data_IF_009418258356
#
_entry.id   IF_009418258356
#
_cell.length_a   1.000
_cell.length_b   1.000
_cell.length_c   1.000
_cell.angle_alpha   90.00
_cell.angle_beta   90.00
_cell.angle_gamma   90.00
#
_symmetry.space_group_name_H-M   'P 1'
#
loop_
_entity.id
_entity.type
_entity.pdbx_description
1 polymer ?
#
# COMPACT_ATOMS: atom_id res chain seq x y z
N UNK A 1 10.52 -7.29 5.26
CA UNK A 1 9.34 -8.34 4.44
C UNK A 1 9.75 -9.64 4.08
N UNK A 2 9.17 -10.40 4.06
CA UNK A 2 9.34 -11.64 3.60
C UNK A 2 9.54 -12.24 2.36
N UNK A 3 9.48 -12.69 1.70
CA UNK A 3 9.56 -12.42 0.14
C UNK A 3 7.80 -12.56 -0.35
N UNK A 4 6.70 -13.24 -0.11
CA UNK A 4 5.79 -13.40 0.13
C UNK A 4 4.92 -11.65 0.04
N UNK A 5 5.40 -11.32 1.07
CA UNK A 5 4.64 -9.63 1.46
C UNK A 5 5.34 -8.73 0.36
N UNK A 6 7.02 -9.04 0.04
CA UNK A 6 6.99 -8.27 -1.18
C UNK A 6 6.35 -8.49 -2.47
N UNK A 7 5.90 -9.39 -2.81
CA UNK A 7 5.33 -10.19 -4.02
C UNK A 7 4.18 -9.54 -3.61
N UNK A 8 3.27 -9.49 -2.62
CA UNK A 8 1.87 -9.08 -2.52
C UNK A 8 2.09 -7.49 -2.45
N UNK A 9 2.95 -6.58 -2.07
CA UNK A 9 2.47 -5.48 -2.45
C UNK A 9 3.11 -5.15 -3.80
N UNK A 10 3.63 -6.11 -4.55
CA UNK A 10 4.10 -5.09 -6.19
C UNK A 10 3.20 -5.22 -6.63
N UNK A 11 2.42 -6.78 -6.08
CA UNK A 11 0.85 -6.91 -7.28
C UNK A 11 -0.25 -6.23 -6.89
N UNK A 12 -0.49 -5.65 -5.48
CA UNK A 12 -1.32 -4.29 -5.06
C UNK A 12 -0.45 -3.26 -5.25
N UNK A 13 0.24 -2.77 -5.57
CA UNK A 13 0.65 -1.24 -6.18
C UNK A 13 0.15 -1.48 -7.81
N UNK A 14 -0.09 -2.61 -8.79
CA UNK A 14 0.01 -3.04 -9.70
C UNK A 14 -1.59 -2.80 -10.17
N UNK A 15 -2.15 -3.56 -8.93
CA UNK A 15 -3.26 -3.39 -9.14
C UNK A 15 -4.37 -2.11 -8.91
N UNK A 16 -3.63 -1.34 -8.07
CA UNK A 16 -4.41 -0.33 -8.05
C UNK A 16 -4.29 0.75 -9.51
N UNK A 17 -3.02 0.73 -9.76
CA UNK A 17 -2.49 1.30 -11.07
C UNK A 17 -3.45 1.02 -12.20
N UNK A 18 -3.61 -0.49 -12.44
CA UNK A 18 -4.54 -0.82 -13.23
C UNK A 18 -6.00 -0.60 -13.16
N UNK A 19 -6.13 -0.52 -12.42
CA UNK A 19 -7.48 0.16 -11.91
C UNK A 19 -7.82 1.35 -11.87
N UNK A 20 -6.79 2.21 -11.02
CA UNK A 20 -6.71 3.56 -12.07
C UNK A 20 -6.71 3.98 -13.15
N UNK A 21 -6.22 3.31 -14.23
CA UNK A 21 -5.84 3.41 -15.90
C UNK A 21 -6.76 2.83 -16.18
N UNK A 22 -7.47 1.46 -15.99
CA UNK A 22 -8.89 1.31 -16.29
C UNK A 22 -9.82 2.17 -16.21
N UNK A 23 -10.35 2.83 -15.32
CA UNK A 23 -11.20 3.77 -15.26
C UNK A 23 -10.97 4.91 -15.45
N UNK A 24 -9.83 5.53 -15.97
CA UNK A 24 -9.24 6.59 -16.74
C UNK A 24 -9.94 6.80 -18.13
N UNK A 25 -9.18 5.27 -18.73
CA UNK A 25 -9.72 5.02 -20.67
C UNK A 25 -10.94 4.47 -20.90
N UNK A 26 -12.07 3.76 -19.55
CA UNK A 26 -13.17 3.52 -19.70
C UNK A 26 -14.01 4.01 -18.83
N UNK A 27 -14.68 5.41 -18.99
CA UNK A 27 -15.44 6.19 -18.03
C UNK A 27 -16.71 5.63 -18.49
N UNK A 28 -17.27 4.83 -19.07
CA UNK A 28 -18.58 4.20 -18.96
C UNK A 28 -18.92 3.27 -18.02
N UNK A 29 -17.97 2.84 -17.52
CA UNK A 29 -17.91 1.52 -16.69
C UNK A 29 -17.55 2.30 -15.00
N UNK A 30 -17.38 3.75 -15.00
CA UNK A 30 -17.66 4.98 -13.63
C UNK A 30 -19.08 4.54 -12.92
N UNK A 31 -19.99 3.94 -13.29
CA UNK A 31 -21.27 3.86 -12.91
C UNK A 31 -21.14 3.31 -11.35
N UNK A 32 -21.99 4.11 -10.37
CA UNK A 32 -21.99 3.74 -9.09
C UNK A 32 -21.93 2.16 -8.44
N UNK A 33 -22.87 1.37 -9.73
CA UNK A 33 -22.82 0.01 -8.97
C UNK A 33 -21.44 -0.44 -9.21
N UNK A 34 -20.91 -0.29 -10.55
CA UNK A 34 -19.25 -1.13 -10.69
C UNK A 34 -18.92 -0.29 -9.75
N UNK A 35 -18.31 0.94 -9.79
CA UNK A 35 -17.31 1.88 -9.33
C UNK A 35 -17.15 1.22 -7.55
N UNK A 36 -18.43 1.06 -6.59
CA UNK A 36 -18.86 0.44 -5.59
C UNK A 36 -17.74 -0.43 -5.15
N UNK A 37 -18.16 -1.92 -5.38
CA UNK A 37 -17.42 -2.96 -5.55
C UNK A 37 -16.21 -3.23 -6.05
N UNK A 38 -15.47 -2.41 -6.93
CA UNK A 38 -14.17 -2.13 -7.43
C UNK A 38 -13.36 -1.52 -6.12
N UNK A 39 -13.83 -0.20 -6.13
CA UNK A 39 -13.04 0.46 -4.39
C UNK A 39 -13.28 -0.62 -3.55
N UNK A 40 -13.95 -1.38 -3.21
CA UNK A 40 -14.50 -1.90 -2.09
C UNK A 40 -13.34 -3.17 -2.22
N UNK A 41 -13.09 -3.90 -3.32
CA UNK A 41 -11.47 -4.36 -3.31
C UNK A 41 -10.56 -3.80 -2.90
N UNK A 42 -10.63 -2.59 -3.78
CA UNK A 42 -9.07 -1.73 -3.53
C UNK A 42 -8.84 -1.02 -2.22
N UNK A 43 -10.30 -1.26 -1.71
CA UNK A 43 -9.74 -0.77 0.05
C UNK A 43 -9.00 -1.74 0.74
N UNK A 44 -10.02 -3.50 0.13
CA UNK A 44 -9.20 -4.17 1.24
C UNK A 44 -8.43 -4.80 0.59
N UNK A 45 -7.17 -4.64 -0.31
CA UNK A 45 -6.27 -4.73 -0.51
C UNK A 45 -5.18 -3.60 -0.08
N UNK A 46 -5.94 -2.47 -0.47
CA UNK A 46 -5.33 -1.56 0.88
C UNK A 46 -5.08 -1.72 2.42
N UNK A 47 -5.52 -1.64 2.80
CA UNK A 47 -5.99 -2.87 4.11
C UNK A 47 -4.80 -3.50 4.64
N UNK A 48 -4.63 -4.72 3.75
CA UNK A 48 -4.07 -5.70 4.16
C UNK A 48 -2.62 -5.18 3.65
N UNK A 49 -2.15 -4.48 2.83
CA UNK A 49 -0.80 -3.96 2.12
C UNK A 49 -0.61 -2.81 3.54
N UNK A 50 -1.23 -2.38 4.09
CA UNK A 50 -1.19 -1.65 5.35
C UNK A 50 -0.57 -2.10 6.61
N UNK A 51 -1.29 -3.25 6.31
CA UNK A 51 -0.74 -4.53 7.48
C UNK A 51 0.00 -4.87 7.47
N UNK A 52 0.41 -5.28 6.25
CA UNK A 52 1.94 -5.74 5.98
C UNK A 52 3.15 -4.53 6.35
N UNK A 53 3.08 -3.16 5.96
CA UNK A 53 4.02 -2.25 6.24
C UNK A 53 3.62 -2.20 7.57
N UNK A 54 3.08 -2.18 8.36
CA UNK A 54 3.14 -1.53 9.56
C UNK A 54 3.88 -2.87 10.12
N UNK A 55 3.37 -4.16 10.22
CA UNK A 55 3.85 -5.51 10.75
C UNK A 55 5.76 -4.92 10.08
N UNK A 56 6.18 -4.79 9.19
CA UNK A 56 7.41 -4.43 8.74
C UNK A 56 7.88 -3.26 9.78
N UNK A 57 7.57 -2.04 9.90
CA UNK A 57 7.90 -0.94 10.40
C UNK A 57 8.35 -1.63 12.21
N UNK A 58 7.27 -2.39 12.67
CA UNK A 58 7.54 -2.79 13.96
C UNK A 58 8.26 -3.81 14.41
N UNK A 59 8.86 -5.01 12.89
CA UNK A 59 9.63 -5.91 13.37
C UNK A 59 11.21 -5.41 12.66
N UNK A 60 11.39 -4.15 11.93
CA UNK A 60 12.17 -3.69 12.01
C UNK A 60 12.89 -3.00 13.18
N UNK A 61 14.38 -3.18 13.37
CA UNK A 61 15.27 -2.14 14.07
C UNK A 61 15.46 -0.53 13.32
N UNK A 62 15.02 0.19 14.28
CA UNK A 62 15.37 1.39 13.40
C UNK A 62 16.41 2.11 14.79
N UNK A 63 17.26 2.52 14.24
CA UNK A 63 18.64 3.53 15.04
C UNK A 63 17.86 4.42 15.90
N UNK A 64 16.80 5.10 15.75
CA UNK A 64 16.04 5.92 16.58
C UNK A 64 14.36 5.85 16.74
N UNK A 65 13.99 5.80 17.75
CA UNK A 65 12.72 5.04 17.97
C UNK A 65 11.80 6.59 17.14
N UNK A 66 11.86 7.65 17.75
CA UNK A 66 11.29 8.43 16.66
C UNK A 66 11.20 8.57 15.37
N UNK A 67 12.06 7.60 14.59
CA UNK A 67 11.90 7.54 13.24
C UNK A 67 10.99 6.44 12.67
N UNK A 68 10.81 5.89 13.40
CA UNK A 68 9.60 4.65 13.48
C UNK A 68 8.21 5.14 13.53
N UNK A 69 8.21 6.38 14.61
CA UNK A 69 6.70 6.52 14.83
C UNK A 69 6.44 8.01 14.45
N UNK A 70 7.68 8.21 13.78
CA UNK A 70 7.29 9.18 12.36
C UNK A 70 6.62 8.76 10.92
N UNK A 71 7.51 7.64 10.76
CA UNK A 71 6.90 6.75 9.42
C UNK A 71 5.56 6.27 9.81
N UNK A 72 5.32 5.69 10.79
CA UNK A 72 3.95 5.47 11.00
C UNK A 72 2.77 6.54 11.28
N UNK A 73 3.18 7.85 11.78
CA UNK A 73 2.46 8.91 11.37
C UNK A 73 1.89 9.29 9.88
N UNK A 74 3.12 9.39 8.85
CA UNK A 74 3.14 9.75 7.75
C UNK A 74 2.49 8.79 6.96
N UNK A 75 2.52 7.45 7.36
CA UNK A 75 1.63 6.82 6.31
C UNK A 75 0.25 6.80 6.72
N UNK A 76 -0.29 6.71 8.38
CA UNK A 76 -1.35 6.80 8.08
C UNK A 76 -2.03 7.95 7.93
N UNK A 77 -1.22 9.48 8.01
CA UNK A 77 -1.68 10.89 7.44
C UNK A 77 -1.95 10.68 5.65
N UNK A 78 -0.65 10.31 5.08
CA UNK A 78 -0.27 10.29 3.68
C UNK A 78 -0.16 8.55 3.18
N UNK A 79 -1.04 8.16 2.99
CA UNK A 79 -1.04 6.67 2.56
C UNK A 79 -0.40 6.37 1.52
N UNK A 80 0.18 7.55 0.50
CA UNK A 80 0.69 7.45 -0.59
C UNK A 80 2.47 7.25 -0.27
N UNK A 81 2.73 7.67 1.27
CA UNK A 81 3.83 7.48 1.74
C UNK A 81 4.09 6.51 1.92
N UNK A 82 3.02 5.23 2.12
CA UNK A 82 3.55 4.02 2.28
C UNK A 82 4.38 3.36 0.78
N UNK A 83 4.26 3.80 -0.15
CA UNK A 83 5.22 3.60 -1.65
C UNK A 83 6.89 3.72 -1.71
N UNK A 84 7.10 5.06 -0.71
CA UNK A 84 8.56 5.45 -0.35
C UNK A 84 8.68 4.57 0.90
N UNK A 85 7.69 4.45 1.90
CA UNK A 85 8.46 3.90 2.76
C UNK A 85 8.78 2.27 2.28
N UNK A 86 8.42 1.53 1.25
CA UNK A 86 8.46 0.46 0.50
C UNK A 86 9.61 0.09 -0.55
N UNK A 87 9.59 1.43 -1.20
CA UNK A 87 11.10 1.62 -1.74
C UNK A 87 12.56 1.49 -0.76
N UNK A 88 12.10 2.27 0.17
CA UNK A 88 13.42 2.93 1.04
C UNK A 88 13.47 1.86 1.92
N UNK A 89 13.21 1.19 2.28
CA UNK A 89 12.83 0.24 3.46
C UNK A 89 12.40 -0.85 3.70
N UNK A 90 10.88 -1.17 3.03
CA UNK A 90 10.48 -2.53 2.34
C UNK A 90 10.80 -3.34 1.71
N UNK A 91 11.49 -3.11 0.77
CA UNK A 91 12.31 -4.53 -0.18
C UNK A 91 13.62 -4.33 0.02
N UNK A 92 14.50 -3.37 1.21
CA UNK A 92 15.74 -3.97 1.82
C UNK A 92 16.09 -4.98 2.61
N UNK A 93 16.84 -5.97 2.56
CA UNK A 93 16.89 -6.63 3.80
C UNK A 93 16.91 -6.08 5.42
N UNK A 94 16.65 -6.62 6.49
CA UNK A 94 16.25 -6.05 7.30
C UNK A 94 17.24 -6.26 8.12
#
# INVERSE_FOLDING_TARGET
MNFFEKMYSIVAIIFEIGLVVFFLLQPQYQRLSILLPACTIGLIVNIILLFLIFRDIFQRPFDNPNTRYLWLAIILLFWPAGLIYLLRHGFKPR
#
